data_IF_561190893987
#
_entry.id   IF_561190893987
#
_cell.length_a   1.000
_cell.length_b   1.000
_cell.length_c   1.000
_cell.angle_alpha   90.00
_cell.angle_beta   90.00
_cell.angle_gamma   90.00
#
_symmetry.space_group_name_H-M   'P 1'
#
loop_
_entity.id
_entity.type
_entity.pdbx_description
1 polymer ?
#
# COMPACT_ATOMS: atom_id res chain seq x y z
N UNK A 1 -7.24 50.43 -53.12
CA UNK A 1 -7.63 51.23 -52.48
C UNK A 1 -8.61 50.18 -51.49
N UNK A 2 -8.36 50.18 -50.26
CA UNK A 2 -9.25 50.14 -49.01
C UNK A 2 -10.14 48.79 -48.99
N UNK A 3 -9.72 47.35 -49.14
CA UNK A 3 -10.19 47.17 -47.18
C UNK A 3 -11.71 47.37 -46.95
N UNK A 4 -12.20 45.82 -46.49
CA UNK A 4 -12.53 45.29 -45.42
C UNK A 4 -13.31 44.07 -45.78
N UNK A 5 -13.43 43.39 -44.47
CA UNK A 5 -13.62 41.94 -44.36
C UNK A 5 -14.89 41.59 -43.49
N UNK A 6 -15.28 40.28 -43.49
CA UNK A 6 -16.40 39.63 -42.50
C UNK A 6 -17.94 39.51 -42.84
N UNK A 7 -18.74 38.78 -42.25
CA UNK A 7 -18.34 37.23 -42.23
C UNK A 7 -19.72 36.47 -42.12
N UNK A 8 -20.03 35.27 -42.14
CA UNK A 8 -20.99 34.38 -41.88
C UNK A 8 -21.02 33.32 -42.31
N UNK A 9 -21.21 32.18 -42.46
CA UNK A 9 -21.05 31.39 -40.80
C UNK A 9 -21.46 29.85 -41.41
N UNK A 10 -20.42 28.48 -41.42
CA UNK A 10 -20.99 27.40 -41.86
C UNK A 10 -20.25 26.66 -40.39
N UNK A 11 -21.49 26.72 -39.67
CA UNK A 11 -21.55 25.55 -38.83
C UNK A 11 -21.28 24.03 -39.16
N UNK A 12 -20.02 23.60 -39.59
CA UNK A 12 -20.00 22.10 -39.56
C UNK A 12 -19.27 21.51 -38.81
N UNK A 13 -19.90 20.81 -37.50
CA UNK A 13 -19.46 19.99 -37.02
C UNK A 13 -18.66 18.77 -36.92
N UNK A 14 -17.69 18.80 -37.43
CA UNK A 14 -16.83 17.71 -37.46
C UNK A 14 -17.30 16.54 -36.70
N UNK A 15 -17.68 15.31 -36.74
CA UNK A 15 -17.89 14.48 -36.38
C UNK A 15 -16.58 13.80 -35.35
N UNK A 16 -17.01 13.93 -34.02
CA UNK A 16 -16.12 12.72 -32.86
C UNK A 16 -16.74 11.46 -32.86
N UNK A 17 -15.51 10.59 -33.60
CA UNK A 17 -15.59 9.20 -33.89
C UNK A 17 -16.15 8.47 -32.46
N UNK A 18 -16.74 7.74 -32.75
CA UNK A 18 -17.52 6.27 -32.03
C UNK A 18 -16.31 5.79 -31.16
N UNK A 19 -15.50 5.29 -32.07
CA UNK A 19 -13.97 4.83 -31.85
C UNK A 19 -13.02 5.43 -30.55
N UNK A 20 -12.97 6.78 -30.42
CA UNK A 20 -12.27 7.00 -29.32
C UNK A 20 -13.30 7.04 -27.89
N UNK A 21 -14.88 7.26 -27.93
CA UNK A 21 -15.51 6.91 -26.91
C UNK A 21 -15.36 5.22 -25.98
N UNK A 22 -15.21 4.73 -27.39
CA UNK A 22 -14.96 3.01 -26.71
C UNK A 22 -13.39 2.89 -26.43
N UNK A 23 -12.75 3.31 -26.36
CA UNK A 23 -11.65 3.54 -25.82
C UNK A 23 -11.58 4.05 -24.65
N UNK A 24 -12.07 5.39 -24.09
CA UNK A 24 -12.15 5.75 -22.95
C UNK A 24 -13.01 5.09 -22.25
N UNK A 25 -14.16 4.56 -22.47
CA UNK A 25 -15.03 3.90 -21.86
C UNK A 25 -14.48 2.83 -21.42
N UNK A 26 -13.54 2.29 -21.79
CA UNK A 26 -12.73 0.86 -21.52
C UNK A 26 -11.79 1.41 -20.39
N UNK A 27 -11.09 2.50 -20.98
CA UNK A 27 -10.05 2.91 -19.80
C UNK A 27 -11.15 3.63 -18.41
N UNK A 28 -12.31 3.78 -18.45
CA UNK A 28 -13.26 4.06 -17.56
C UNK A 28 -13.79 3.04 -16.58
N UNK A 29 -13.94 1.83 -17.26
CA UNK A 29 -14.82 0.88 -16.64
C UNK A 29 -13.35 -0.32 -16.00
N UNK A 30 -12.45 -0.36 -16.52
CA UNK A 30 -11.49 -0.57 -15.78
C UNK A 30 -11.23 -0.34 -14.57
N UNK A 31 -11.22 0.86 -14.23
CA UNK A 31 -10.53 1.41 -12.68
C UNK A 31 -11.48 1.59 -11.97
N UNK A 32 -13.03 1.22 -12.02
CA UNK A 32 -13.83 1.41 -11.45
C UNK A 32 -14.42 -0.27 -10.62
N UNK A 33 -14.01 -1.39 -11.62
CA UNK A 33 -13.91 -2.72 -11.46
C UNK A 33 -12.51 -2.81 -10.04
N UNK A 34 -11.73 -2.33 -10.41
CA UNK A 34 -10.51 -2.28 -9.32
C UNK A 34 -11.05 -1.77 -7.82
N UNK A 35 -11.61 -0.98 -7.74
CA UNK A 35 -11.82 -0.41 -6.19
C UNK A 35 -13.01 -1.17 -5.49
N UNK A 36 -14.33 -1.64 -6.25
CA UNK A 36 -15.26 -2.61 -5.74
C UNK A 36 -14.82 -3.70 -5.45
N UNK A 37 -13.87 -4.69 -6.12
CA UNK A 37 -13.08 -5.89 -5.56
C UNK A 37 -12.71 -5.61 -4.24
N UNK A 38 -12.29 -4.81 -3.67
CA UNK A 38 -11.19 -4.69 -2.76
C UNK A 38 -12.40 -4.24 -1.40
N UNK A 39 -13.23 -3.23 -1.37
CA UNK A 39 -14.61 -3.20 -0.85
C UNK A 39 -15.23 -4.07 -0.61
N UNK A 40 -15.36 -5.28 -1.22
CA UNK A 40 -15.64 -6.94 -0.80
C UNK A 40 -15.68 -7.34 0.02
N UNK A 41 -14.05 -7.56 -0.30
CA UNK A 41 -13.25 -8.48 0.79
C UNK A 41 -13.29 -7.68 1.80
N UNK A 42 -12.94 -6.36 1.86
CA UNK A 42 -13.55 -5.47 3.45
C UNK A 42 -14.47 -5.62 3.75
N UNK A 43 -15.70 -5.44 3.24
CA UNK A 43 -16.79 -5.87 4.26
C UNK A 43 -16.96 -7.32 4.76
N UNK A 44 -16.71 -8.55 3.52
CA UNK A 44 -16.58 -10.04 4.00
C UNK A 44 -15.57 -9.94 5.39
N UNK A 45 -14.56 -9.30 5.37
CA UNK A 45 -13.39 -9.71 6.65
C UNK A 45 -14.38 -9.20 7.89
N UNK A 46 -15.16 -7.70 7.60
CA UNK A 46 -15.75 -7.05 8.80
C UNK A 46 -17.00 -7.82 9.39
N UNK A 47 -17.76 -8.84 8.47
CA UNK A 47 -18.61 -9.37 8.80
C UNK A 47 -18.12 -10.50 9.39
N UNK A 48 -16.90 -11.07 9.63
CA UNK A 48 -15.94 -12.41 9.44
C UNK A 48 -16.17 -13.65 9.12
N UNK A 49 -16.20 -13.34 7.36
CA UNK A 49 -16.52 -14.28 6.14
C UNK A 49 -14.67 -13.81 6.09
N UNK A 50 -14.20 -14.67 6.41
CA UNK A 50 -13.00 -14.52 5.81
C UNK A 50 -12.64 -15.61 4.94
N UNK A 51 -13.36 -16.14 4.51
CA UNK A 51 -13.10 -17.48 3.15
C UNK A 51 -13.17 -16.41 2.16
N UNK A 52 -14.08 -15.70 1.89
CA UNK A 52 -14.55 -14.35 1.12
C UNK A 52 -13.31 -13.63 0.91
N UNK A 53 -13.26 -12.98 2.23
CA UNK A 53 -11.94 -12.13 2.01
C UNK A 53 -10.35 -12.55 2.03
N UNK A 54 -9.88 -13.38 1.90
CA UNK A 54 -9.28 -13.85 1.72
C UNK A 54 -8.80 -14.41 0.19
N UNK A 55 -10.03 -14.48 -0.07
CA UNK A 55 -10.31 -14.94 -1.58
C UNK A 55 -9.82 -13.44 -2.26
N UNK A 56 -10.43 -12.28 -2.10
CA UNK A 56 -10.41 -10.94 -2.66
C UNK A 56 -9.07 -10.38 -2.57
N UNK A 57 -8.57 -10.25 -1.20
CA UNK A 57 -6.89 -9.64 -0.71
C UNK A 57 -5.95 -10.58 -1.47
N UNK A 58 -6.43 -11.95 -1.58
CA UNK A 58 -5.05 -12.93 -2.19
C UNK A 58 -5.31 -12.48 -3.59
N UNK A 59 -6.04 -12.19 -4.65
CA UNK A 59 -5.87 -11.71 -5.80
C UNK A 59 -5.63 -10.19 -6.03
N UNK A 60 -6.02 -9.38 -5.36
CA UNK A 60 -5.52 -8.06 -5.70
C UNK A 60 -4.14 -8.10 -4.84
N UNK A 61 -3.79 -8.79 -3.97
CA UNK A 61 -2.23 -8.24 -3.01
C UNK A 61 -1.55 -8.97 -4.27
N UNK A 62 -1.69 -9.92 -5.25
CA UNK A 62 -1.09 -10.40 -6.33
C UNK A 62 -1.03 -9.49 -7.35
N UNK A 63 -1.92 -8.79 -7.39
CA UNK A 63 -1.76 -7.29 -8.68
C UNK A 63 -1.47 -6.64 -7.97
N UNK A 64 -0.99 -6.20 -7.11
CA UNK A 64 0.11 -5.38 -6.34
C UNK A 64 -0.46 -3.98 -5.63
N UNK A 65 -2.12 -4.19 -5.21
CA UNK A 65 -2.90 -3.74 -4.08
C UNK A 65 -2.45 -3.11 -3.07
N UNK A 66 -1.73 -2.11 -2.78
CA UNK A 66 -0.76 -1.82 -1.65
C UNK A 66 -1.81 -2.40 -0.49
N UNK A 67 -3.13 -2.17 -0.28
CA UNK A 67 -4.34 -2.37 0.81
C UNK A 67 -4.44 -3.89 0.78
N UNK A 68 -4.72 -4.41 -0.09
CA UNK A 68 -4.96 -6.03 -0.14
C UNK A 68 -3.78 -6.47 0.15
N UNK A 69 -2.65 -5.79 0.44
CA UNK A 69 -0.52 -6.69 0.34
C UNK A 69 -0.95 -7.07 1.98
N UNK A 70 -1.76 -5.59 2.70
CA UNK A 70 -1.69 -5.03 4.10
C UNK A 70 -2.78 -5.89 4.84
N UNK A 71 -3.76 -6.05 4.55
CA UNK A 71 -4.48 -6.99 4.81
C UNK A 71 -4.76 -8.34 4.82
N UNK A 72 -3.97 -9.05 3.75
CA UNK A 72 -3.60 -10.71 3.70
C UNK A 72 -2.61 -10.22 4.67
N UNK A 73 -1.58 -9.73 4.72
CA UNK A 73 -0.60 -9.50 5.87
C UNK A 73 -1.24 -10.07 7.20
N UNK A 74 -2.35 -8.87 7.71
CA UNK A 74 -3.17 -9.10 8.74
C UNK A 74 -3.48 -10.32 8.95
N UNK A 75 -4.41 -10.82 8.04
CA UNK A 75 -4.62 -12.29 7.68
C UNK A 75 -4.33 -13.67 8.88
N UNK A 76 -2.59 -13.50 7.78
CA UNK A 76 -1.87 -14.12 8.48
C UNK A 76 -0.88 -14.32 9.59
N UNK A 77 -1.38 -12.53 9.81
CA UNK A 77 -0.85 -12.55 11.49
C UNK A 77 -2.04 -13.19 12.48
N UNK A 78 -2.83 -13.26 12.35
CA UNK A 78 -4.30 -13.26 13.05
C UNK A 78 -4.69 -14.69 13.21
N UNK A 79 -4.33 -15.54 12.01
CA UNK A 79 -4.94 -16.33 11.63
C UNK A 79 -6.35 -16.40 11.22
N UNK A 80 -7.16 -15.64 10.73
CA UNK A 80 -8.18 -15.15 10.17
C UNK A 80 -8.35 -16.04 8.75
N UNK A 81 -9.06 -16.71 8.49
CA UNK A 81 -9.32 -17.16 7.37
C UNK A 81 -8.29 -18.54 6.84
N UNK A 82 -6.57 -18.32 7.37
CA UNK A 82 -5.32 -19.14 7.54
C UNK A 82 -5.05 -19.15 8.51
N UNK A 83 -3.54 -20.24 8.42
CA UNK A 83 -3.14 -20.89 9.36
C UNK A 83 -2.61 -19.43 10.10
N UNK A 84 -2.56 -18.90 11.45
CA UNK A 84 -1.85 -18.15 11.45
C UNK A 84 0.25 -18.47 11.43
N UNK A 85 0.31 -17.01 10.66
CA UNK A 85 1.93 -17.75 9.94
C UNK A 85 2.41 -15.78 9.98
N UNK A 86 3.18 -15.52 10.87
CA UNK A 86 3.96 -14.49 11.29
C UNK A 86 5.19 -14.26 9.75
N UNK A 87 5.49 -15.26 9.25
CA UNK A 87 6.36 -14.92 7.95
C UNK A 87 5.92 -14.57 6.77
N UNK A 88 5.06 -15.04 6.38
CA UNK A 88 3.83 -14.73 5.76
C UNK A 88 3.33 -13.32 5.63
N UNK A 89 3.03 -12.94 7.14
CA UNK A 89 2.47 -11.93 7.24
C UNK A 89 3.43 -10.37 7.26
N UNK A 90 5.03 -10.76 7.32
CA UNK A 90 5.68 -9.88 7.20
C UNK A 90 6.11 -9.70 5.31
N UNK A 91 6.01 -10.96 4.48
CA UNK A 91 6.50 -10.65 3.53
C UNK A 91 5.41 -9.78 2.92
N UNK A 92 4.01 -10.09 2.86
CA UNK A 92 2.78 -9.34 2.88
C UNK A 92 2.91 -7.59 2.79
N UNK A 93 3.36 -7.76 4.25
CA UNK A 93 3.64 -6.27 5.16
C UNK A 93 4.86 -5.33 4.34
N UNK A 94 5.67 -6.37 3.66
CA UNK A 94 7.02 -5.27 3.15
C UNK A 94 6.47 -5.21 1.49
N UNK A 95 5.81 -5.85 0.95
CA UNK A 95 5.46 -5.44 -0.17
C UNK A 95 4.43 -4.14 -0.46
N UNK A 96 3.48 -4.43 1.10
CA UNK A 96 2.92 -2.82 1.12
C UNK A 96 4.04 -1.75 1.62
N UNK A 97 4.71 -1.65 2.19
CA UNK A 97 5.44 -0.92 2.61
C UNK A 97 6.36 -0.31 1.89
N UNK A 98 6.98 -1.28 1.05
CA UNK A 98 8.13 -0.45 0.09
C UNK A 98 7.33 0.60 -0.97
N UNK A 99 5.68 -0.03 -0.92
CA UNK A 99 5.08 1.11 -1.79
C UNK A 99 4.28 2.27 -1.34
N UNK A 100 4.84 2.52 0.48
CA UNK A 100 4.82 3.83 1.08
C UNK A 100 3.56 3.51 1.77
N UNK A 101 2.92 1.90 2.26
CA UNK A 101 1.85 1.71 3.34
C UNK A 101 2.24 1.97 4.76
N UNK A 102 2.18 3.02 5.42
CA UNK A 102 2.26 3.52 6.68
C UNK A 102 1.62 2.52 7.72
N UNK A 103 1.02 1.57 7.96
CA UNK A 103 0.43 0.89 8.65
C UNK A 103 1.22 -0.89 8.22
N UNK A 104 1.78 -0.93 7.17
CA UNK A 104 2.13 -1.95 6.89
C UNK A 104 3.84 -1.67 7.56
N UNK A 105 4.15 -0.60 7.34
CA UNK A 105 5.88 -0.01 7.60
C UNK A 105 5.92 -0.03 9.53
N UNK A 106 4.70 0.17 9.94
CA UNK A 106 4.51 0.30 11.34
C UNK A 106 4.53 -1.06 11.71
N UNK A 107 3.59 -1.88 11.26
CA UNK A 107 3.42 -3.56 11.38
C UNK A 107 4.75 -4.37 11.10
N UNK A 108 5.50 -3.86 10.53
CA UNK A 108 7.20 -4.39 10.48
C UNK A 108 8.36 -3.74 11.76
N UNK A 109 7.79 -2.35 11.49
CA UNK A 109 8.68 -2.11 12.60
C UNK A 109 8.27 -2.64 14.25
N UNK A 110 6.95 -2.97 14.68
CA UNK A 110 6.73 -3.40 15.89
C UNK A 110 7.32 -4.52 15.89
N UNK A 111 6.89 -5.53 14.57
CA UNK A 111 7.02 -6.89 14.81
C UNK A 111 8.71 -7.42 14.55
N UNK A 112 9.67 -6.38 13.69
CA UNK A 112 11.20 -6.66 14.50
C UNK A 112 11.77 -6.10 15.45
N UNK A 113 10.91 -4.86 16.03
CA UNK A 113 11.13 -5.01 17.61
C UNK A 113 10.51 -5.80 18.29
N UNK A 114 9.70 -6.83 18.74
CA UNK A 114 9.55 -7.30 19.92
C UNK A 114 10.09 -9.04 19.48
N UNK A 115 10.17 -9.17 17.87
CA UNK A 115 10.44 -10.24 17.21
C UNK A 115 9.32 -11.14 17.55
N UNK A 116 8.76 -12.35 16.64
CA UNK A 116 7.52 -12.72 16.56
C UNK A 116 7.37 -14.65 16.24
N UNK A 117 7.09 -15.23 16.29
CA UNK A 117 6.53 -16.37 16.15
C UNK A 117 7.47 -16.92 14.82
N UNK A 118 8.31 -17.30 14.46
CA UNK A 118 9.32 -17.59 13.10
C UNK A 118 10.04 -16.12 12.51
N UNK A 119 9.89 -14.88 13.44
CA UNK A 119 10.64 -13.46 12.93
C UNK A 119 11.22 -13.43 13.98
N UNK A 120 12.88 -13.56 14.67
CA UNK A 120 13.50 -13.01 15.06
C UNK A 120 13.39 -11.50 15.59
N UNK A 121 13.44 -11.19 16.55
CA UNK A 121 13.71 -9.14 16.84
C UNK A 121 15.30 -8.63 15.60
N UNK A 122 14.74 -8.13 15.38
CA UNK A 122 16.02 -7.16 14.40
C UNK A 122 15.67 -5.37 14.83
N UNK A 123 17.05 -5.07 15.57
CA UNK A 123 16.70 -3.76 15.82
C UNK A 123 16.71 -2.46 14.86
N UNK A 124 17.99 -3.26 13.96
CA UNK A 124 18.28 -1.99 12.35
C UNK A 124 17.05 -2.23 12.14
N UNK A 125 16.51 -3.59 11.45
CA UNK A 125 15.57 -3.37 10.60
C UNK A 125 14.18 -2.32 11.27
N UNK A 126 14.06 -2.50 12.55
CA UNK A 126 13.01 -2.05 13.31
C UNK A 126 13.61 -0.68 13.23
N UNK A 127 13.91 -0.36 13.47
CA UNK A 127 14.39 1.29 13.40
C UNK A 127 14.08 2.06 12.05
N UNK A 128 14.68 1.13 11.11
CA UNK A 128 14.39 1.69 9.85
C UNK A 128 13.34 1.78 9.41
N UNK A 129 12.40 1.07 9.59
CA UNK A 129 10.63 1.12 9.41
C UNK A 129 10.43 1.93 9.85
N UNK A 130 10.68 2.28 11.37
CA UNK A 130 10.05 3.27 12.93
C UNK A 130 10.37 4.37 11.83
N UNK A 131 11.56 4.70 11.36
CA UNK A 131 12.20 6.30 11.09
C UNK A 131 11.24 6.52 9.82
N UNK A 132 10.88 5.83 8.85
CA UNK A 132 10.01 6.14 7.98
C UNK A 132 8.17 6.59 8.34
N UNK A 133 8.07 5.72 9.48
CA UNK A 133 6.72 6.22 9.99
C UNK A 133 6.60 7.46 10.66
N UNK A 134 7.92 7.85 11.75
CA UNK A 134 7.94 9.12 12.25
C UNK A 134 7.76 10.16 11.29
N UNK A 135 8.86 9.88 10.13
CA UNK A 135 8.97 11.14 8.94
C UNK A 135 7.29 11.54 8.48
N UNK A 136 6.58 10.22 8.43
CA UNK A 136 5.60 10.97 8.11
C UNK A 136 4.40 11.07 8.84
N UNK A 137 4.78 11.20 10.19
CA UNK A 137 4.19 12.34 11.54
C UNK A 137 3.58 11.47 12.29
N UNK A 138 3.42 9.81 11.60
CA UNK A 138 2.88 9.28 12.93
C UNK A 138 3.05 8.96 14.44
N UNK A 139 2.46 9.45 15.22
CA UNK A 139 2.70 9.68 16.83
C UNK A 139 2.63 8.62 17.47
N UNK A 140 2.58 7.16 16.69
CA UNK A 140 2.38 5.87 17.73
C UNK A 140 3.71 5.09 17.86
N UNK A 141 4.46 5.52 16.85
CA UNK A 141 5.81 4.61 16.06
C UNK A 141 6.76 5.56 17.56
N UNK A 142 6.86 6.62 17.81
CA UNK A 142 7.67 7.76 18.26
C UNK A 142 8.32 6.89 20.09
N UNK A 143 7.82 6.22 20.58
CA UNK A 143 8.03 5.71 21.97
C UNK A 143 9.10 4.65 21.93
N UNK A 144 8.66 3.66 20.35
CA UNK A 144 9.59 2.56 19.90
C UNK A 144 10.79 3.17 19.39
N UNK A 145 10.50 4.57 19.09
CA UNK A 145 11.68 4.91 17.71
C UNK A 145 12.80 5.56 18.64
N UNK A 146 11.94 6.21 19.93
CA UNK A 146 12.81 6.52 21.00
C UNK A 146 13.80 5.57 21.65
N UNK A 147 13.13 4.74 21.83
CA UNK A 147 13.92 3.50 22.71
C UNK A 147 15.15 2.72 22.22
N UNK A 148 14.71 2.34 20.19
CA UNK A 148 15.61 1.85 19.66
C UNK A 148 16.90 3.28 19.67
N UNK A 149 16.87 4.33 19.29
CA UNK A 149 17.79 5.20 19.29
C UNK A 149 18.67 5.64 20.36
N UNK A 150 17.90 5.08 22.25
CA UNK A 150 19.07 4.99 22.84
C UNK A 150 19.40 3.75 23.16
N UNK A 151 18.94 2.58 22.52
CA UNK A 151 20.10 1.37 22.21
C UNK A 151 21.04 1.23 21.48
N UNK A 152 20.56 1.55 20.03
CA UNK A 152 21.78 1.66 19.12
C UNK A 152 22.46 2.38 19.44
N UNK A 153 23.84 1.62 19.08
CA UNK A 153 25.47 2.62 18.56
C UNK A 153 25.10 3.69 17.42
N UNK A 154 25.75 4.66 17.48
CA UNK A 154 25.67 5.23 16.14
C UNK A 154 25.76 4.74 14.58
N UNK A 155 26.78 4.01 14.95
CA UNK A 155 26.85 3.31 13.43
C UNK A 155 25.67 2.04 13.04
N UNK A 156 25.05 2.00 14.15
CA UNK A 156 23.78 0.52 13.85
C UNK A 156 22.96 1.54 12.90
N UNK A 157 22.68 2.60 13.92
CA UNK A 157 21.74 4.04 13.24
C UNK A 157 21.77 4.52 12.34
N UNK A 158 23.10 4.57 11.53
CA UNK A 158 23.39 4.75 10.11
C UNK A 158 23.08 3.98 9.23
N UNK A 159 23.40 2.72 9.70
CA UNK A 159 23.16 1.10 9.25
C UNK A 159 21.32 1.56 8.39
N UNK A 160 20.59 1.48 10.05
CA UNK A 160 19.27 0.99 9.87
C UNK A 160 18.87 2.34 8.61
N UNK A 161 19.65 3.90 8.83
CA UNK A 161 18.97 4.87 7.47
C UNK A 161 19.47 4.20 6.69
N UNK A 162 20.76 3.63 6.30
CA UNK A 162 21.20 3.47 4.89
C UNK A 162 20.21 2.11 4.48
N UNK A 163 19.42 1.14 4.92
CA UNK A 163 18.26 0.62 4.77
C UNK A 163 17.09 1.11 4.37
N UNK A 164 16.87 2.83 5.05
CA UNK A 164 15.03 2.93 4.78
C UNK A 164 15.51 3.45 3.36
N UNK A 165 17.09 3.79 3.38
CA UNK A 165 17.28 4.86 2.15
C UNK A 165 17.18 4.05 1.00
N UNK A 166 17.48 2.80 0.92
CA UNK A 166 17.62 1.73 -0.50
C UNK A 166 16.01 0.75 -0.33
N UNK A 167 15.19 1.05 0.26
CA UNK A 167 13.45 0.74 0.28
C UNK A 167 12.88 1.80 -0.65
N UNK A 168 12.92 3.07 -0.86
CA UNK A 168 12.24 4.10 -1.64
C UNK A 168 12.92 4.35 -3.08
#
# INVERSE_FOLDING_TARGET
MKSKIHHSGNWRAKSVSIVTLGLLLWFFVGLAAESQDFDVGLMAYEEGDYTTALQKFKSLAKSGDIRAQYYLGEMYRRGDGVTKDYREAVNWWRLAAVQGDIWAQYMLGVTYYFGADGVPADHIVALAWLDLVVAQGIKDARPLWHSLQAQLTPAEVEEAKGLARNWQ
#
